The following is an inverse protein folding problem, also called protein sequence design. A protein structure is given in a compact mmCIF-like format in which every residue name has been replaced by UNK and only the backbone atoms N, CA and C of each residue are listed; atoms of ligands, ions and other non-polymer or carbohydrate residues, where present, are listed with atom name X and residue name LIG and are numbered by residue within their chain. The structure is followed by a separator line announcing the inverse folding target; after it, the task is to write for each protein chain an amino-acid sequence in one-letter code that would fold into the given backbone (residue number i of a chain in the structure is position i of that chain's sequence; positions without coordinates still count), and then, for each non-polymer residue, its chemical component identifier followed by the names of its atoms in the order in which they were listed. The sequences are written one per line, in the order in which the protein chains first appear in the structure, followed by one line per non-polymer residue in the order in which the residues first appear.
data_IF_317047302602
#
_entry.id   IF_317047302602
#
_cell.length_a   1.000
_cell.length_b   1.000
_cell.length_c   1.000
_cell.angle_alpha   90.00
_cell.angle_beta   90.00
_cell.angle_gamma   90.00
#
_symmetry.space_group_name_H-M   'P 1'
#
loop_
_entity.id
_entity.type
_entity.pdbx_description
1 polymer ?
#
# COMPACT_ATOMS: atom_id res chain seq x y z
N UNK A 1 -24.13 -7.76 29.85
CA UNK A 1 -22.27 -7.64 29.76
C UNK A 1 -21.59 -7.56 28.23
N UNK A 2 -21.87 -8.13 27.38
CA UNK A 2 -20.73 -7.68 26.31
C UNK A 2 -21.16 -6.26 25.69
N UNK A 3 -22.47 -5.34 25.62
CA UNK A 3 -22.89 -4.01 25.18
C UNK A 3 -21.62 -3.27 26.08
N UNK A 4 -20.97 -3.50 27.31
CA UNK A 4 -20.70 -2.57 28.02
C UNK A 4 -18.98 -2.71 27.18
N UNK A 5 -18.67 -3.89 27.62
CA UNK A 5 -17.32 -4.34 26.65
C UNK A 5 -17.28 -3.77 25.10
N UNK A 6 -18.05 -3.82 24.52
CA UNK A 6 -17.95 -3.23 23.19
C UNK A 6 -17.66 -2.10 23.33
N UNK A 7 -18.37 -0.94 24.25
CA UNK A 7 -18.22 0.06 24.08
C UNK A 7 -17.17 0.53 24.96
N UNK A 8 -16.12 0.30 25.36
CA UNK A 8 -15.26 -0.06 26.18
C UNK A 8 -14.30 -0.11 25.19
N UNK A 9 -14.01 -1.00 24.64
CA UNK A 9 -12.70 -1.40 23.01
C UNK A 9 -13.66 -0.19 22.29
N UNK A 10 -14.69 0.42 21.88
CA UNK A 10 -14.97 1.39 21.44
C UNK A 10 -14.11 3.08 21.75
N UNK A 11 -14.53 2.97 23.03
CA UNK A 11 -13.56 4.27 23.50
C UNK A 11 -12.43 4.10 23.51
N UNK A 12 -11.58 3.16 23.92
CA UNK A 12 -10.38 2.83 23.37
C UNK A 12 -9.97 2.64 22.15
N UNK A 13 -10.42 2.23 21.25
CA UNK A 13 -10.30 2.62 19.88
C UNK A 13 -10.50 3.77 19.56
N UNK A 14 -11.81 4.94 20.16
CA UNK A 14 -11.61 6.11 19.73
C UNK A 14 -10.49 6.42 20.44
N UNK A 15 -10.28 6.86 21.39
CA UNK A 15 -8.66 7.19 22.09
C UNK A 15 -7.17 7.33 21.86
N UNK A 16 -6.91 5.69 21.47
CA UNK A 16 -6.16 5.67 20.20
C UNK A 16 -5.66 6.20 19.09
N UNK A 17 -6.55 6.05 18.59
CA UNK A 17 -7.01 6.56 17.03
C UNK A 17 -6.98 8.08 16.95
N UNK A 18 -6.79 8.78 17.28
CA UNK A 18 -7.36 10.41 16.73
C UNK A 18 -5.77 11.01 16.24
N UNK A 19 -5.00 11.18 16.90
CA UNK A 19 -3.87 11.75 16.50
C UNK A 19 -2.67 11.93 15.65
N UNK A 20 -1.66 10.52 16.78
CA UNK A 20 -0.75 9.78 15.83
C UNK A 20 -0.54 8.82 15.21
N UNK A 21 -1.56 8.00 15.27
CA UNK A 21 -1.96 7.42 13.74
C UNK A 21 -2.48 7.60 12.53
N UNK A 22 -2.51 9.02 12.81
CA UNK A 22 -2.80 9.54 11.44
C UNK A 22 -1.79 10.51 11.11
N UNK A 23 -0.68 10.31 11.72
CA UNK A 23 0.79 11.03 11.45
C UNK A 23 1.56 10.51 10.93
N UNK A 24 1.59 8.96 11.32
CA UNK A 24 2.42 7.78 11.34
C UNK A 24 2.03 7.01 10.10
N UNK A 25 0.41 7.05 9.74
CA UNK A 25 0.10 6.08 8.55
C UNK A 25 0.52 6.71 7.05
N UNK A 26 1.14 7.69 7.21
CA UNK A 26 1.37 8.29 6.12
C UNK A 26 3.45 8.34 6.22
N UNK A 27 3.87 8.38 7.17
CA UNK A 27 5.11 8.42 7.22
C UNK A 27 5.67 7.14 6.67
N UNK A 28 4.76 5.78 7.53
CA UNK A 28 5.02 4.24 6.95
C UNK A 28 4.83 3.83 5.42
N UNK A 29 4.01 4.42 5.18
CA UNK A 29 3.91 4.20 3.58
C UNK A 29 5.21 5.19 2.55
N UNK A 30 4.97 6.05 3.50
CA UNK A 30 6.27 7.03 2.71
C UNK A 30 7.48 6.26 3.22
N UNK A 31 8.06 5.46 3.97
CA UNK A 31 9.09 4.76 4.61
C UNK A 31 9.76 3.66 2.87
N UNK A 32 8.41 2.88 2.65
CA UNK A 32 8.72 1.94 1.53
C UNK A 32 9.28 2.80 0.30
N UNK A 33 9.02 3.84 -0.08
CA UNK A 33 9.34 4.52 -1.21
C UNK A 33 10.76 4.80 -0.85
N UNK A 34 11.23 5.27 0.17
CA UNK A 34 12.62 5.84 0.33
C UNK A 34 13.19 4.89 0.48
N UNK A 35 13.40 3.48 1.05
CA UNK A 35 13.95 2.66 1.29
C UNK A 35 14.20 1.78 -0.22
N UNK A 36 13.22 2.17 -1.11
CA UNK A 36 12.91 1.38 -2.59
C UNK A 36 14.29 2.27 -3.15
N UNK A 37 14.05 3.93 -2.68
CA UNK A 37 14.97 5.06 -3.49
C UNK A 37 16.81 4.36 -3.04
N UNK A 38 16.85 4.39 -1.66
CA UNK A 38 18.22 3.87 -1.33
C UNK A 38 18.65 2.74 -2.12
N UNK A 39 17.91 1.14 -1.83
CA UNK A 39 18.37 0.34 -2.62
C UNK A 39 18.30 0.64 -4.28
N UNK A 40 17.50 0.95 -5.11
CA UNK A 40 17.82 1.05 -6.85
C UNK A 40 19.03 2.12 -6.56
N UNK A 41 18.99 3.29 -5.67
CA UNK A 41 20.95 3.69 -5.86
C UNK A 41 22.11 2.87 -5.07
N UNK A 42 21.69 1.94 -3.96
CA UNK A 42 22.84 1.31 -4.38
C UNK A 42 23.20 0.01 -5.26
N UNK A 43 21.81 -0.49 -5.90
CA UNK A 43 22.28 -1.46 -6.48
C UNK A 43 21.76 -1.08 -8.28
N UNK A 44 22.52 0.29 -8.28
CA UNK A 44 22.39 0.80 -9.68
C UNK A 44 22.54 0.31 -10.98
N UNK A 45 23.76 -0.55 -11.19
CA UNK A 45 24.50 -1.28 -12.37
C UNK A 45 23.35 -2.80 -12.19
N UNK A 46 22.76 -3.33 -11.41
CA UNK A 46 22.14 -4.53 -11.54
C UNK A 46 20.88 -3.83 -12.10
N UNK A 47 19.89 -3.02 -11.18
CA UNK A 47 18.55 -2.53 -12.01
C UNK A 47 18.39 -1.50 -13.24
N UNK A 48 19.63 -0.98 -13.43
CA UNK A 48 19.80 -0.57 -15.32
C UNK A 48 19.74 -1.86 -15.98
N UNK A 49 20.74 -2.79 -15.82
CA UNK A 49 20.74 -4.19 -16.77
C UNK A 49 19.42 -4.68 -16.74
N UNK A 50 18.39 -4.89 -15.59
CA UNK A 50 17.31 -5.39 -16.13
C UNK A 50 16.31 -4.36 -16.87
N UNK A 51 16.47 -3.26 -16.29
CA UNK A 51 15.21 -2.20 -17.31
C UNK A 51 16.09 -2.16 -18.59
N UNK A 52 17.15 -2.17 -18.70
CA UNK A 52 17.88 -2.58 -19.92
C UNK A 52 17.00 -3.37 -20.78
N UNK A 53 17.22 -4.63 -20.20
CA UNK A 53 16.42 -5.36 -21.22
C UNK A 53 14.95 -5.46 -21.09
N UNK A 54 14.31 -5.53 -20.10
CA UNK A 54 12.89 -5.19 -20.25
C UNK A 54 12.49 -4.40 -21.65
N UNK A 55 13.41 -2.89 -21.49
CA UNK A 55 12.88 -1.65 -22.61
C UNK A 55 13.17 -2.59 -23.87
N UNK A 56 14.34 -3.26 -24.28
CA UNK A 56 15.03 -4.04 -25.36
C UNK A 56 15.58 -2.66 -25.56
N UNK A 57 16.79 -2.12 -25.06
CA UNK A 57 17.45 -0.91 -25.29
C UNK A 57 18.39 -0.52 -25.40
N UNK A 58 19.40 0.20 -25.00
CA UNK A 58 20.71 0.20 -24.35
C UNK A 58 21.21 0.41 -23.04
N UNK A 59 21.98 -0.04 -22.61
CA UNK A 59 22.42 0.18 -21.12
C UNK A 59 21.95 1.33 -20.20
N UNK A 60 22.78 2.57 -21.53
CA UNK A 60 22.44 3.71 -21.17
C UNK A 60 20.91 4.33 -20.99
N UNK A 61 20.14 3.47 -21.62
CA UNK A 61 19.03 4.29 -21.46
C UNK A 61 18.15 3.34 -20.55
N UNK A 62 18.51 2.50 -20.24
CA UNK A 62 18.02 2.09 -18.66
C UNK A 62 18.55 2.27 -17.34
N UNK A 63 20.08 2.94 -17.69
CA UNK A 63 20.51 3.53 -16.37
C UNK A 63 19.74 5.18 -16.14
N UNK A 64 19.26 5.39 -17.27
CA UNK A 64 18.70 7.00 -17.08
C UNK A 64 17.63 6.94 -16.66
N UNK A 65 16.65 5.83 -17.19
CA UNK A 65 15.48 5.46 -16.77
C UNK A 65 15.71 5.59 -14.71
N UNK A 66 16.78 4.45 -14.19
CA UNK A 66 16.46 4.18 -12.70
C UNK A 66 17.14 5.51 -12.70
N UNK A 67 17.98 6.29 -12.79
CA UNK A 67 17.43 7.49 -12.45
C UNK A 67 17.08 8.58 -12.34
N UNK A 68 16.20 8.72 -12.81
CA UNK A 68 15.05 8.99 -13.69
C UNK A 68 13.90 8.53 -12.15
N UNK A 69 14.25 7.22 -12.08
CA UNK A 69 13.04 6.77 -10.89
C UNK A 69 13.06 6.93 -9.99
N UNK A 70 14.67 7.19 -9.19
CA UNK A 70 14.99 7.62 -8.21
C UNK A 70 14.68 9.16 -7.58
N UNK A 71 14.99 9.79 -8.24
CA UNK A 71 14.71 11.25 -8.90
C UNK A 71 12.90 11.66 -8.18
N UNK A 72 12.65 10.59 -9.26
CA UNK A 72 10.77 10.77 -8.76
C UNK A 72 10.58 10.62 -7.32
N UNK A 73 10.57 9.17 -7.25
CA UNK A 73 10.77 9.06 -5.09
C UNK A 73 11.64 9.70 -4.72
N UNK A 74 12.30 10.35 -4.37
CA UNK A 74 13.03 11.38 -3.53
C UNK A 74 12.45 12.81 -3.38
N UNK A 75 11.36 13.15 -4.96
CA UNK A 75 10.91 14.38 -5.02
C UNK A 75 9.67 14.38 -4.45
N UNK A 76 9.09 13.34 -4.75
CA UNK A 76 8.01 12.80 -3.84
C UNK A 76 7.80 12.22 -2.34
N UNK A 77 8.70 11.66 -2.15
CA UNK A 77 8.99 11.26 -0.39
C UNK A 77 8.75 12.57 -0.04
N UNK A 78 10.50 13.46 -0.19
CA UNK A 78 10.82 14.92 0.18
C UNK A 78 9.70 15.61 0.27
N UNK A 79 8.91 15.72 -0.96
CA UNK A 79 6.97 16.46 -0.70
C UNK A 79 6.10 16.24 -0.34
N UNK A 80 6.03 14.74 0.31
CA UNK A 80 5.44 14.47 1.57
C UNK A 80 6.07 14.45 3.30
N UNK A 81 7.14 14.60 3.05
CA UNK A 81 7.61 14.86 4.71
C UNK A 81 7.75 16.13 4.61
N UNK A 82 8.12 17.18 3.65
CA UNK A 82 8.26 18.75 4.13
C UNK A 82 6.84 19.30 4.57
N UNK A 83 5.32 18.79 4.02
CA UNK A 83 4.07 18.82 4.06
C UNK A 83 4.10 20.10 3.56
N UNK A 84 4.78 20.70 2.52
CA UNK A 84 4.53 22.04 1.81
C UNK A 84 3.62 22.21 0.48
N UNK A 85 3.51 20.69 -0.19
CA UNK A 85 2.71 20.59 -1.33
C UNK A 85 2.68 19.17 -1.73
N UNK A 86 2.05 18.65 -0.88
CA UNK A 86 1.67 17.16 -1.14
C UNK A 86 0.28 16.83 -1.92
N UNK A 87 -0.18 18.16 -2.56
CA UNK A 87 -0.79 17.74 -3.50
C UNK A 87 -0.37 17.05 -5.20
N UNK A 88 1.32 17.65 -5.17
CA UNK A 88 1.78 17.52 -6.33
C UNK A 88 2.75 16.36 -6.06
N UNK A 89 3.22 15.85 -4.65
CA UNK A 89 3.48 14.62 -4.82
C UNK A 89 3.01 12.94 -4.80
N UNK A 90 1.72 12.78 -4.09
CA UNK A 90 0.96 11.73 -4.61
C UNK A 90 0.99 11.54 -5.93
N UNK A 91 0.93 12.56 -6.88
CA UNK A 91 0.62 12.05 -8.15
C UNK A 91 1.76 11.91 -8.77
N UNK A 92 3.23 12.60 -8.28
CA UNK A 92 4.25 11.85 -8.73
C UNK A 92 4.93 10.30 -8.33
N UNK A 93 4.12 9.98 -7.02
CA UNK A 93 4.80 8.24 -6.83
C UNK A 93 3.65 7.98 -7.20
N UNK A 94 2.53 8.20 -7.25
CA UNK A 94 1.42 7.50 -8.47
C UNK A 94 2.54 6.83 -10.02
N UNK A 95 2.90 8.26 -10.70
CA UNK A 95 3.69 8.20 -12.22
C UNK A 95 4.26 6.88 -12.18
N UNK A 96 5.45 6.87 -11.07
CA UNK A 96 6.68 6.04 -10.78
C UNK A 96 5.87 4.48 -10.55
N UNK A 97 4.93 4.38 -9.79
CA UNK A 97 4.40 3.20 -9.75
C UNK A 97 3.59 2.38 -11.10
N UNK A 98 3.22 3.71 -11.84
CA UNK A 98 2.36 3.20 -12.61
C UNK A 98 3.55 3.01 -13.72
N UNK A 99 4.82 3.64 -13.84
CA UNK A 99 5.99 3.30 -15.07
C UNK A 99 6.43 2.08 -14.69
N UNK A 100 6.20 1.59 -13.23
CA UNK A 100 7.33 0.32 -12.96
C UNK A 100 6.36 -0.74 -13.24
N UNK A 101 4.83 -0.33 -13.24
CA UNK A 101 3.50 -1.60 -13.21
C UNK A 101 3.44 -1.61 -15.23
N UNK A 102 3.66 -0.84 -15.72
CA UNK A 102 3.64 -0.88 -16.78
C UNK A 102 4.88 -1.83 -17.67
N UNK A 103 6.15 -1.53 -17.52
CA UNK A 103 7.39 -2.21 -17.36
C UNK A 103 7.37 -3.69 -16.81
N UNK A 104 7.07 -3.64 -16.09
CA UNK A 104 7.56 -5.02 -15.33
C UNK A 104 6.24 -6.07 -15.07
N UNK A 105 4.85 -5.97 -14.99
CA UNK A 105 4.01 -6.55 -15.35
C UNK A 105 3.63 -7.24 -16.32
N UNK A 106 4.57 -7.36 -17.54
CA UNK A 106 4.84 -8.62 -18.72
C UNK A 106 5.74 -9.90 -18.26
N UNK A 107 5.95 -9.65 -16.69
CA UNK A 107 7.34 -10.34 -16.51
C UNK A 107 6.68 -10.73 -15.06
N UNK A 108 6.48 -9.97 -14.32
CA UNK A 108 5.80 -10.96 -13.19
C UNK A 108 4.32 -10.68 -12.71
N UNK A 109 3.47 -11.10 -12.68
CA UNK A 109 2.03 -11.13 -12.09
C UNK A 109 2.10 -10.62 -10.73
N UNK A 110 2.51 -11.11 -10.00
CA UNK A 110 2.76 -10.99 -8.35
C UNK A 110 3.34 -9.38 -7.81
N UNK A 111 4.40 -9.15 -8.68
CA UNK A 111 5.04 -7.74 -8.70
C UNK A 111 3.65 -6.68 -9.25
N UNK A 112 3.31 -6.97 -10.33
CA UNK A 112 2.36 -6.28 -10.65
C UNK A 112 0.91 -6.14 -10.01
N UNK A 113 0.38 -7.05 -8.58
CA UNK A 113 -0.54 -6.93 -8.04
C UNK A 113 0.03 -5.98 -6.73
N UNK A 114 0.95 -6.66 -6.45
CA UNK A 114 2.15 -5.46 -5.15
C UNK A 114 2.00 -3.88 -5.18
N UNK A 115 2.16 -3.72 -6.57
CA UNK A 115 2.21 -2.30 -7.08
C UNK A 115 0.98 -2.13 -7.31
N UNK A 116 -0.40 -2.54 -8.04
CA UNK A 116 -1.93 -2.06 -7.53
C UNK A 116 -2.07 -1.83 -6.04
N UNK A 117 -1.98 -2.58 -5.34
CA UNK A 117 -2.47 -2.30 -3.82
C UNK A 117 -1.51 -0.89 -3.18
N UNK A 118 -0.05 -0.76 -3.44
CA UNK A 118 0.47 0.06 -3.00
C UNK A 118 0.08 1.57 -4.01
N UNK A 119 -0.39 1.46 -5.42
CA UNK A 119 -1.10 2.37 -5.87
C UNK A 119 -2.32 2.91 -5.30
N UNK A 120 -3.53 1.59 -4.07
CA UNK A 120 -4.69 1.93 -3.40
C UNK A 120 -3.77 2.31 -2.32
N UNK A 121 -2.80 2.33 -1.78
CA UNK A 121 -2.50 3.40 -0.57
C UNK A 121 -2.16 4.61 -0.27
N UNK A 122 -1.48 4.76 -1.92
CA UNK A 122 -1.52 6.48 -2.47
C UNK A 122 -2.58 7.25 -2.72
N UNK A 123 -3.76 6.59 -3.17
CA UNK A 123 -5.25 7.00 -3.22
C UNK A 123 -5.93 7.42 -2.39
N UNK A 124 -5.82 6.37 -0.72
CA UNK A 124 -6.28 6.36 0.09
C UNK A 124 -5.29 7.36 1.47
N UNK A 125 -4.11 7.67 0.68
CA UNK A 125 -3.78 8.80 1.49
C UNK A 125 -3.76 9.86 0.94
N UNK A 126 -3.97 10.20 -0.24
CA UNK A 126 -4.50 11.25 -1.21
C UNK A 126 -6.15 11.91 -0.26
N UNK A 127 -6.97 10.70 -0.59
CA UNK A 127 -8.56 11.25 0.12
C UNK A 127 -8.14 11.36 1.38
N UNK A 128 -7.40 11.20 2.08
CA UNK A 128 -7.37 11.25 3.68
C UNK A 128 -7.36 12.69 3.61
N UNK A 129 -6.31 13.16 3.17
CA UNK A 129 -5.53 14.79 3.52
C UNK A 129 -6.54 15.61 2.82
N UNK A 130 -7.08 15.28 1.30
CA UNK A 130 -7.95 16.26 1.26
C UNK A 130 -9.27 16.43 1.52
N UNK A 131 -9.97 14.90 2.36
CA UNK A 131 -10.76 15.37 3.48
C UNK A 131 -10.64 16.18 4.73
N UNK A 132 -8.83 16.28 5.36
CA UNK A 132 -9.20 17.28 5.73
C UNK A 132 -9.09 18.92 5.78
N UNK A 133 -8.53 18.85 4.45
CA UNK A 133 -8.70 20.17 3.90
C UNK A 133 -10.34 20.41 3.54
N UNK A 134 -10.86 19.68 3.42
CA UNK A 134 -12.30 20.12 3.22
C UNK A 134 -12.23 20.54 1.61
N UNK A 135 -11.19 20.23 0.16
CA UNK A 135 -11.33 20.84 -0.61
C UNK A 135 -11.44 19.80 -1.69
N UNK A 136 -12.76 18.95 -1.51
CA UNK A 136 -13.00 17.85 -2.50
C UNK A 136 -14.42 17.77 -2.57
N UNK A 137 -14.80 18.07 -3.58
CA UNK A 137 -16.32 17.69 -4.44
C UNK A 137 -16.37 15.90 -3.97
N UNK A 138 -17.72 15.59 -3.02
CA UNK A 138 -17.68 14.70 -1.83
C UNK A 138 -18.00 13.67 -3.34
N UNK A 139 -18.32 13.53 -4.58
CA UNK A 139 -18.36 12.72 -5.66
C UNK A 139 -16.98 12.62 -6.09
N UNK A 140 -16.01 13.47 -6.34
CA UNK A 140 -14.72 12.99 -6.89
C UNK A 140 -13.64 11.82 -5.53
N UNK A 141 -14.04 12.16 -4.28
CA UNK A 141 -13.97 11.51 -2.80
C UNK A 141 -13.93 9.93 -2.94
N UNK A 142 -15.51 10.10 -3.13
CA UNK A 142 -16.48 8.56 -3.44
C UNK A 142 -15.96 7.33 -4.73
N UNK A 143 -15.29 8.71 -5.67
CA UNK A 143 -14.77 7.83 -6.47
C UNK A 143 -13.48 7.18 -6.26
N UNK A 144 -12.18 7.90 -5.66
CA UNK A 144 -11.16 7.73 -4.94
C UNK A 144 -11.12 6.60 -4.12
N UNK A 145 -12.08 6.78 -3.18
CA UNK A 145 -12.31 5.37 -2.31
C UNK A 145 -12.58 4.20 -2.81
N UNK A 146 -13.73 4.20 -4.13
CA UNK A 146 -13.58 2.84 -4.66
C UNK A 146 -12.49 2.72 -5.58
N UNK A 147 -12.08 3.23 -6.36
CA UNK A 147 -10.86 2.84 -6.87
C UNK A 147 -9.56 2.16 -5.97
N UNK A 148 -9.36 2.76 -5.28
CA UNK A 148 -8.70 2.67 -3.85
C UNK A 148 -9.23 0.68 -2.98
N UNK A 149 -10.40 1.46 -3.14
CA UNK A 149 -10.68 -0.59 -2.56
C UNK A 149 -10.81 -1.60 -3.94
N UNK A 150 -10.92 -1.50 -5.09
CA UNK A 150 -10.41 -2.54 -6.50
C UNK A 150 -9.17 -2.62 -5.96
N UNK A 151 -8.43 -1.27 -6.03
CA UNK A 151 -6.60 -1.73 -5.98
C UNK A 151 -6.48 -2.55 -4.63
N UNK A 152 -6.42 -2.09 -3.90
CA UNK A 152 -6.25 -3.04 -2.15
C UNK A 152 -6.95 -4.24 -2.37
N UNK A 153 -7.90 -4.62 -3.42
CA UNK A 153 -8.48 -6.07 -3.78
C UNK A 153 -7.42 -7.15 -4.09
N UNK A 154 -6.50 -6.23 -4.70
CA UNK A 154 -5.57 -6.94 -5.47
C UNK A 154 -4.81 -7.94 -4.92
N UNK A 155 -4.24 -7.29 -3.46
CA UNK A 155 -3.53 -8.16 -2.22
C UNK A 155 -3.98 -9.39 -2.33
N UNK A 156 -5.66 -9.64 -2.57
CA UNK A 156 -6.72 -11.04 -1.92
C UNK A 156 -6.16 -11.55 -2.73
N UNK A 157 -6.27 -11.78 -4.49
CA UNK A 157 -5.35 -12.75 -5.53
C UNK A 157 -4.00 -12.97 -5.42
N UNK A 158 -3.30 -12.25 -4.81
CA UNK A 158 -1.92 -12.65 -4.33
C UNK A 158 -2.10 -14.03 -3.13
N UNK A 159 -2.86 -13.31 -1.80
CA UNK A 159 -3.12 -14.44 -0.89
C UNK A 159 -3.61 -16.02 -1.49
N UNK A 160 -4.83 -15.60 -2.88
CA UNK A 160 -5.38 -16.62 -3.03
C UNK A 160 -4.07 -17.63 -3.66
N UNK A 161 -3.22 -17.60 -4.85
CA UNK A 161 -1.84 -18.38 -4.86
C UNK A 161 -1.37 -19.12 -3.90
N UNK A 162 -1.47 -18.61 -3.17
CA UNK A 162 -1.08 -19.45 -1.90
C UNK A 162 -1.41 -20.80 -1.62
N UNK A 163 -0.84 -21.98 -1.92
CA UNK A 163 -0.92 -23.22 -1.68
C UNK A 163 -1.67 -23.90 -0.97
N UNK A 164 -2.83 -23.18 -0.12
CA UNK A 164 -3.21 -23.46 0.94
C UNK A 164 -4.67 -22.91 0.79
N UNK A 165 -6.01 -24.26 0.17
CA UNK A 165 -7.03 -24.19 -0.18
C UNK A 165 -8.30 -23.26 1.06
N UNK A 166 -8.18 -23.94 2.04
CA UNK A 166 -8.40 -22.62 3.27
C UNK A 166 -8.81 -20.93 3.46
N UNK A 167 -6.97 -20.89 2.94
CA UNK A 167 -6.41 -18.89 3.06
C UNK A 167 -7.07 -18.60 1.26
N UNK A 168 -7.26 -19.16 0.46
CA UNK A 168 -7.93 -19.37 -1.01
C UNK A 168 -9.20 -18.79 -0.46
N UNK A 169 -10.15 -19.83 -0.35
CA UNK A 169 -11.46 -19.02 0.19
C UNK A 169 -11.92 -17.86 0.78
N UNK A 170 -11.19 -17.96 2.21
CA UNK A 170 -10.90 -17.18 2.57
C UNK A 170 -10.93 -15.37 2.28
N UNK A 171 -9.57 -15.21 1.62
CA UNK A 171 -9.47 -14.26 0.45
C UNK A 171 -10.29 -13.71 -0.66
N UNK A 172 -10.86 -14.91 -1.01
CA UNK A 172 -12.13 -14.61 -2.35
C UNK A 172 -13.22 -13.80 -1.56
N UNK A 173 -13.73 -14.74 -0.03
CA UNK A 173 -14.68 -14.29 0.77
C UNK A 173 -14.44 -12.26 0.83
N UNK A 174 -13.20 -12.34 1.74
CA UNK A 174 -13.14 -10.75 1.96
C UNK A 174 -12.60 -10.00 0.81
N UNK A 175 -12.33 -10.40 -0.51
CA UNK A 175 -12.11 -9.53 -1.70
C UNK A 175 -13.59 -9.14 -2.25
N UNK A 176 -14.74 -10.10 -2.38
CA UNK A 176 -15.90 -9.78 -2.23
C UNK A 176 -16.60 -8.74 -1.36
N UNK A 177 -16.32 -8.61 -0.18
CA UNK A 177 -16.28 -7.93 0.99
C UNK A 177 -16.16 -6.66 0.75
N UNK A 178 -14.73 -6.85 0.57
CA UNK A 178 -14.43 -5.26 0.28
C UNK A 178 -15.01 -4.85 -0.83
N UNK A 179 -14.79 -5.25 -2.42
CA UNK A 179 -15.57 -4.58 -3.31
C UNK A 179 -17.07 -3.81 -3.18
N UNK A 180 -17.76 -4.87 -2.79
CA UNK A 180 -19.31 -4.64 -1.94
C UNK A 180 -19.19 -3.82 -1.07
N UNK A 181 -17.80 -3.35 -0.78
CA UNK A 181 -18.10 -2.60 0.49
C UNK A 181 -18.99 -3.11 1.71
N UNK A 182 -18.96 -4.12 2.41
CA UNK A 182 -19.79 -4.94 3.76
C UNK A 182 -18.56 -5.22 4.81
N UNK A 183 -19.23 -4.55 5.69
CA UNK A 183 -18.12 -4.57 7.03
C UNK A 183 -16.82 -4.03 6.39
N UNK A 184 -16.65 -3.06 5.70
CA UNK A 184 -14.88 -2.98 5.19
C UNK A 184 -14.21 -2.76 6.40
N UNK A 185 -14.96 -1.83 7.06
CA UNK A 185 -13.40 -1.50 8.45
C UNK A 185 -13.01 -3.17 9.06
N UNK A 186 -14.24 -3.87 9.37
CA UNK A 186 -13.66 -5.06 9.83
C UNK A 186 -12.88 -5.62 8.75
N UNK A 187 -13.13 -6.29 7.68
CA UNK A 187 -12.72 -6.60 6.31
C UNK A 187 -11.27 -6.05 6.37
N UNK A 188 -11.26 -5.11 6.54
CA UNK A 188 -9.78 -4.12 6.47
C UNK A 188 -8.45 -3.64 7.66
N UNK A 189 -9.20 -4.21 8.68
CA UNK A 189 -8.38 -4.84 10.18
C UNK A 189 -8.08 -6.05 10.04
N UNK A 190 -8.91 -6.65 9.56
CA UNK A 190 -8.59 -8.54 9.30
C UNK A 190 -7.60 -9.01 8.32
N UNK A 191 -8.12 -8.23 7.29
CA UNK A 191 -6.65 -8.41 6.05
C UNK A 191 -5.32 -7.56 6.80
N UNK A 192 -5.26 -6.59 7.44
CA UNK A 192 -4.04 -6.28 8.08
C UNK A 192 -3.59 -6.80 9.39
N UNK A 193 -4.56 -7.89 10.02
CA UNK A 193 -4.02 -8.85 11.18
C UNK A 193 -3.09 -10.12 10.11
N UNK A 194 -4.15 -10.50 8.85
CA UNK A 194 -3.69 -11.72 8.44
C UNK A 194 -2.26 -11.77 7.49
N UNK A 195 -1.81 -9.97 6.99
CA UNK A 195 -1.14 -9.72 6.06
C UNK A 195 0.54 -9.96 7.08
N UNK A 196 0.16 -9.56 8.10
CA UNK A 196 1.09 -9.46 9.56
C UNK A 196 1.02 -10.61 9.73
N UNK A 197 0.27 -11.73 10.29
CA UNK A 197 -0.03 -13.00 10.35
C UNK A 197 1.10 -13.99 9.40
N UNK A 198 0.63 -13.64 7.93
CA UNK A 198 1.31 -14.52 6.69
C UNK A 198 2.73 -13.90 7.04
N UNK A 199 3.40 -12.85 6.91
CA UNK A 199 4.74 -12.54 7.45
C UNK A 199 5.36 -13.09 8.99
N UNK A 200 4.82 -13.49 9.52
CA UNK A 200 4.70 -13.85 10.72
C UNK A 200 5.69 -15.38 10.70
N UNK A 201 4.16 -15.88 10.39
CA UNK A 201 3.92 -17.65 9.38
C UNK A 201 4.56 -18.06 8.76
N UNK A 202 5.03 -17.14 7.49
CA UNK A 202 5.74 -17.70 6.89
C UNK A 202 7.22 -17.87 6.73
N UNK A 203 7.67 -18.83 6.04
CA UNK A 203 9.31 -18.57 5.89
C UNK A 203 10.15 -17.66 5.96
N UNK A 204 9.43 -16.56 6.10
CA UNK A 204 10.27 -14.79 5.98
C UNK A 204 10.44 -14.65 7.16
N UNK A 205 9.95 -14.89 8.56
CA UNK A 205 10.43 -14.58 9.84
C UNK A 205 11.97 -14.90 10.05
N UNK A 206 12.47 -15.91 9.49
CA UNK A 206 14.00 -16.77 9.78
C UNK A 206 15.30 -15.77 8.53
N UNK A 207 13.86 -15.39 7.67
CA UNK A 207 14.32 -14.95 6.67
C UNK A 207 14.76 -13.12 6.95
N UNK A 208 14.37 -12.43 7.84
CA UNK A 208 14.34 -10.95 8.47
C UNK A 208 15.34 -11.02 9.59
N UNK A 209 15.06 -12.03 10.06
CA UNK A 209 16.75 -12.34 11.29
C UNK A 209 17.59 -12.97 11.17
N UNK A 210 17.39 -13.99 10.17
CA UNK A 210 18.27 -14.62 9.88
C UNK A 210 19.95 -14.36 8.78
N UNK A 211 19.33 -13.69 7.90
CA UNK A 211 20.11 -13.25 6.32
C UNK A 211 21.25 -12.42 6.40
N UNK A 212 22.26 -12.63 6.00
CA UNK A 212 23.36 -11.47 6.37
C UNK A 212 22.99 -10.88 5.16
N UNK A 213 21.97 -10.72 4.39
CA UNK A 213 21.56 -8.68 3.15
C UNK A 213 20.44 -7.93 4.59
N UNK A 214 21.46 -7.07 5.48
CA UNK A 214 20.33 -6.24 6.25
C UNK A 214 19.49 -5.72 4.99
N UNK A 215 19.88 -5.22 3.68
CA UNK A 215 18.91 -4.46 2.99
C UNK A 215 18.12 -5.05 2.46
N UNK A 216 17.74 -6.27 2.09
CA UNK A 216 16.40 -6.67 2.05
C UNK A 216 15.45 -7.33 3.06
N UNK A 217 15.88 -7.27 4.41
CA UNK A 217 15.19 -7.90 5.69
C UNK A 217 14.16 -6.27 5.45
N UNK A 218 15.19 -5.13 5.51
CA UNK A 218 14.55 -3.92 5.61
C UNK A 218 13.66 -3.74 4.55
N UNK A 219 14.12 -4.11 3.23
CA UNK A 219 13.01 -4.03 2.21
C UNK A 219 11.35 -4.64 2.56
N UNK A 220 11.67 -5.68 2.81
CA UNK A 220 10.77 -6.31 3.62
C UNK A 220 9.57 -5.95 4.64
N UNK A 221 10.43 -5.19 5.78
CA UNK A 221 9.66 -4.88 6.49
C UNK A 221 8.75 -3.77 6.20
N UNK A 222 9.46 -2.79 5.37
CA UNK A 222 8.78 -1.68 4.61
C UNK A 222 7.98 -1.44 3.94
N UNK A 223 7.72 -2.45 3.35
CA UNK A 223 7.08 -3.24 2.13
C UNK A 223 5.57 -3.86 3.21
N UNK A 224 5.98 -4.24 3.85
CA UNK A 224 5.08 -5.18 4.90
C UNK A 224 4.14 -3.73 5.87
N UNK A 225 5.17 -3.01 6.63
CA UNK A 225 4.20 -1.58 6.71
C UNK A 225 3.82 -0.91 6.36
N UNK A 226 4.28 -0.36 4.98
CA UNK A 226 3.43 0.48 3.77
C UNK A 226 2.23 0.01 3.70
N UNK A 227 1.84 -1.66 3.01
CA UNK A 227 0.50 -2.42 2.77
C UNK A 227 -0.46 -2.35 4.08
N UNK A 228 0.41 -2.53 5.57
CA UNK A 228 -0.71 -2.53 6.88
C UNK A 228 -1.17 -1.44 6.74
N UNK A 229 -0.28 -0.35 6.71
CA UNK A 229 -0.63 1.25 6.86
C UNK A 229 -1.87 1.74 5.89
N UNK A 230 -1.46 1.33 4.30
CA UNK A 230 -2.82 1.26 3.87
C UNK A 230 -4.51 0.68 3.77
N UNK A 231 -3.98 -0.30 4.64
CA UNK A 231 -5.74 -1.68 5.16
C UNK A 231 -6.06 -0.75 6.07
N UNK A 232 -4.74 -0.13 7.22
CA UNK A 232 -5.38 0.52 8.44
C UNK A 232 -6.19 2.01 8.09
N UNK A 233 -5.51 2.67 6.89
CA UNK A 233 -6.17 4.10 6.74
C UNK A 233 -7.62 4.08 5.53
N UNK A 234 -7.69 2.47 4.99
CA UNK A 234 -9.04 2.20 4.54
C UNK A 234 -9.88 1.79 5.72
N UNK A 235 -9.50 1.03 6.53
CA UNK A 235 -10.78 0.90 7.97
C UNK A 235 -11.00 2.54 8.70
N UNK A 236 -9.69 3.38 8.50
CA UNK A 236 -10.60 4.44 9.16
C UNK A 236 -11.23 5.15 8.16
N UNK A 237 -10.90 5.60 6.56
CA UNK A 237 -11.77 5.95 5.40
C UNK A 237 -13.33 5.91 5.36
N UNK A 238 -13.08 4.26 5.60
CA UNK A 238 -14.78 3.84 5.02
C UNK A 238 -14.67 3.46 4.03
N UNK A 239 -15.97 2.99 3.28
CA UNK A 239 -16.30 2.02 2.33
C UNK A 239 -16.76 3.38 1.10
N UNK A 240 -17.15 4.76 1.33
CA UNK A 240 -17.71 5.86 0.63
C UNK A 240 -19.16 5.27 0.50
N UNK A 241 -19.81 6.53 0.04
CA UNK A 241 -21.19 6.34 -0.64
C UNK A 241 -21.61 4.66 -1.32
N UNK A 242 -20.56 4.11 -2.24
CA UNK A 242 -21.13 3.07 -3.30
C UNK A 242 -21.09 1.71 -2.34
N UNK A 243 -20.99 1.47 -0.99
CA UNK A 243 -20.77 0.64 -0.20
C UNK A 243 -22.76 0.30 0.37
N UNK A 244 -22.37 -1.36 0.89
CA UNK A 244 -23.61 -1.27 1.30
C UNK A 244 -23.37 -0.90 2.76
N UNK A 245 -22.31 -0.90 3.69
CA UNK A 245 -21.93 -0.04 4.45
C UNK A 245 -22.94 1.28 4.83
N UNK A 246 -22.78 2.20 3.60
CA UNK A 246 -23.59 3.34 3.67
C UNK A 246 -25.03 3.67 3.55
N UNK A 247 -25.96 2.06 3.46
CA UNK A 247 -26.91 2.25 3.72
C UNK A 247 -27.68 1.70 4.63
N UNK A 248 -27.06 1.01 5.38
CA UNK A 248 -27.12 0.33 6.81
C UNK A 248 -27.16 1.20 8.15
#
# INVERSE_FOLDING_TARGET
MASKICALARSIAKHVQVKWTLQLLPLLIVLNYVQEAIQSSLQLRLEAGSMARIINSGALIGALYVVFDVCLILVGAGLILSRSKQRTAVPFLMLHRTLRCIFTANFALEDALSYSVDVGSLLLLWASRRNQEAKLNKRKWDIFLFLARVCMSFNYLSLCRAKNVISGWFSVICCICMLIGFNCRLVACLTALLVIWQACCQFNWSFIFGWNDLTISVSLICSLLGKVAGFLLMARLGAGKWSLDART
#
